data_IF_762566068278
#
_entry.id   IF_762566068278
#
_cell.length_a   1.000
_cell.length_b   1.000
_cell.length_c   1.000
_cell.angle_alpha   90.00
_cell.angle_beta   90.00
_cell.angle_gamma   90.00
#
_symmetry.space_group_name_H-M   'P 1'
#
loop_
_entity.id
_entity.type
_entity.pdbx_description
1 polymer ?
#
# COMPACT_ATOMS: atom_id res chain seq x y z
N UNK A 1 -26.07 66.09 -46.40
CA UNK A 1 -25.31 66.96 -46.93
C UNK A 1 -23.51 66.93 -46.11
N UNK A 2 -22.61 65.76 -47.15
CA UNK A 2 -22.55 65.54 -47.99
C UNK A 2 -21.99 63.66 -48.57
N UNK A 3 -22.20 63.35 -48.99
CA UNK A 3 -21.68 62.09 -49.41
C UNK A 3 -20.52 62.58 -50.29
N UNK A 4 -19.26 61.47 -50.57
CA UNK A 4 -18.03 61.21 -51.62
C UNK A 4 -17.42 59.98 -51.15
N UNK A 5 -17.48 58.77 -51.78
CA UNK A 5 -16.57 57.97 -51.92
C UNK A 5 -15.35 58.08 -52.64
N UNK A 6 -14.14 57.04 -52.21
CA UNK A 6 -13.22 56.57 -53.74
C UNK A 6 -12.86 55.56 -53.03
N UNK A 7 -12.47 54.54 -53.99
CA UNK A 7 -12.21 53.34 -54.26
C UNK A 7 -10.59 52.72 -53.50
N UNK A 8 -10.31 51.55 -53.30
CA UNK A 8 -10.08 49.97 -54.24
C UNK A 8 -8.53 50.30 -54.23
N UNK A 9 -8.09 49.29 -54.27
CA UNK A 9 -7.71 47.91 -54.73
C UNK A 9 -6.62 47.26 -53.41
N UNK A 10 -7.04 45.54 -53.26
CA UNK A 10 -6.44 44.36 -53.05
C UNK A 10 -5.02 44.08 -53.06
N UNK A 11 -4.79 43.23 -51.81
CA UNK A 11 -3.94 42.16 -52.21
C UNK A 11 -2.37 42.14 -50.88
N UNK A 12 -3.04 41.30 -50.55
CA UNK A 12 -1.63 40.14 -49.96
C UNK A 12 -2.63 39.03 -48.56
N UNK A 13 -2.87 38.05 -49.39
CA UNK A 13 -2.83 36.38 -48.72
C UNK A 13 -1.81 36.16 -48.95
N UNK A 14 -0.83 35.62 -47.93
CA UNK A 14 0.07 34.63 -48.44
C UNK A 14 -0.01 33.39 -46.93
N UNK A 15 -0.36 32.77 -47.52
CA UNK A 15 -0.48 31.48 -47.18
C UNK A 15 0.70 29.82 -47.97
N UNK A 16 1.48 29.88 -46.58
CA UNK A 16 2.24 28.65 -46.99
C UNK A 16 2.80 28.71 -48.69
N UNK A 17 4.49 28.08 -48.10
CA UNK A 17 4.28 26.75 -48.17
C UNK A 17 5.19 26.26 -47.60
N UNK A 18 4.14 24.96 -46.98
CA UNK A 18 5.45 23.25 -47.62
C UNK A 18 7.21 23.57 -47.46
N UNK A 19 7.93 23.36 -46.05
CA UNK A 19 9.08 22.37 -46.19
C UNK A 19 8.66 20.46 -46.21
N UNK A 20 9.31 20.23 -47.39
CA UNK A 20 9.22 19.13 -47.89
C UNK A 20 10.19 17.94 -47.21
N UNK A 21 9.29 16.72 -47.10
CA UNK A 21 10.25 15.73 -46.95
C UNK A 21 11.59 15.19 -47.44
N UNK A 22 12.25 14.56 -45.61
CA UNK A 22 12.97 13.87 -45.99
C UNK A 22 13.21 12.42 -45.34
N UNK A 23 13.44 11.45 -46.14
CA UNK A 23 12.88 10.11 -45.55
C UNK A 23 13.16 9.37 -44.35
N UNK A 24 12.32 8.59 -44.13
CA UNK A 24 12.93 7.14 -43.22
C UNK A 24 14.13 6.29 -43.50
N UNK A 25 15.33 6.77 -43.51
CA UNK A 25 16.33 5.76 -43.67
C UNK A 25 17.60 5.59 -42.59
N UNK A 26 18.13 4.69 -42.12
CA UNK A 26 19.72 4.72 -41.47
C UNK A 26 19.80 5.58 -40.93
N UNK A 27 19.56 5.49 -39.55
CA UNK A 27 20.36 5.95 -38.42
C UNK A 27 21.81 4.81 -38.58
N UNK A 28 22.65 5.48 -38.78
CA UNK A 28 24.35 4.67 -38.75
C UNK A 28 24.70 3.71 -37.58
N UNK A 29 24.59 2.50 -37.54
CA UNK A 29 25.19 1.85 -36.34
C UNK A 29 26.89 2.58 -36.20
N UNK A 30 27.55 3.07 -34.96
CA UNK A 30 28.76 3.36 -34.72
C UNK A 30 29.15 1.65 -34.42
N UNK A 31 30.25 1.51 -35.45
CA UNK A 31 30.85 0.50 -35.43
C UNK A 31 32.03 -0.05 -34.28
N UNK A 32 31.76 -0.80 -33.02
CA UNK A 32 32.73 -1.68 -32.73
C UNK A 32 34.15 -1.05 -32.27
N UNK A 33 34.91 -1.13 -31.01
CA UNK A 33 36.04 -0.92 -30.77
C UNK A 33 36.36 -2.40 -30.26
N UNK A 34 37.64 -3.57 -30.77
CA UNK A 34 37.81 -4.57 -30.57
C UNK A 34 38.68 -4.50 -29.38
N UNK A 35 38.50 -5.53 -28.24
CA UNK A 35 39.14 -6.28 -27.51
C UNK A 35 38.77 -8.09 -27.39
N UNK A 36 40.45 -8.23 -27.44
CA UNK A 36 40.78 -9.55 -28.16
C UNK A 36 41.43 -9.87 -26.75
N UNK A 37 41.09 -11.09 -25.99
CA UNK A 37 41.07 -11.88 -25.13
C UNK A 37 40.56 -13.17 -25.52
N UNK A 38 41.18 -14.46 -26.46
CA UNK A 38 42.21 -15.21 -25.78
C UNK A 38 41.68 -16.43 -24.70
N UNK A 39 41.34 -17.69 -25.64
CA UNK A 39 41.58 -18.66 -24.70
C UNK A 39 40.52 -19.51 -24.29
N UNK A 40 39.46 -20.15 -25.49
CA UNK A 40 38.41 -20.85 -25.42
C UNK A 40 39.21 -22.51 -24.46
N UNK A 41 39.08 -22.38 -23.18
CA UNK A 41 39.51 -23.69 -22.50
C UNK A 41 38.28 -24.53 -22.48
N UNK A 42 37.84 -25.47 -23.07
CA UNK A 42 36.54 -26.57 -22.97
C UNK A 42 36.62 -27.08 -21.63
N UNK A 43 35.89 -26.98 -20.30
CA UNK A 43 35.86 -27.70 -19.13
C UNK A 43 34.39 -28.47 -19.92
N UNK A 44 34.41 -29.47 -19.11
CA UNK A 44 33.19 -30.40 -19.16
C UNK A 44 32.00 -30.40 -18.04
N UNK A 45 31.09 -30.58 -18.44
CA UNK A 45 29.49 -31.11 -18.39
C UNK A 45 29.79 -30.78 -16.67
N UNK A 46 30.07 -29.45 -16.23
CA UNK A 46 29.33 -29.07 -14.67
C UNK A 46 27.43 -28.85 -14.92
N UNK A 47 26.98 -29.79 -13.41
CA UNK A 47 25.74 -29.74 -13.23
C UNK A 47 24.94 -28.49 -13.61
N UNK A 48 24.23 -28.56 -14.24
CA UNK A 48 22.89 -27.32 -14.38
C UNK A 48 21.97 -26.68 -13.30
N UNK A 49 23.10 -25.48 -12.34
CA UNK A 49 22.61 -24.90 -11.68
C UNK A 49 21.08 -24.76 -11.78
N UNK A 50 20.19 -25.80 -10.96
CA UNK A 50 19.02 -25.36 -10.67
C UNK A 50 18.79 -24.13 -9.92
N UNK A 51 18.15 -22.75 -10.19
CA UNK A 51 17.55 -21.82 -9.70
C UNK A 51 16.98 -22.24 -8.21
N UNK A 52 17.33 -22.17 -7.56
CA UNK A 52 16.56 -22.52 -6.22
C UNK A 52 15.95 -21.08 -5.62
N UNK A 53 14.64 -20.75 -6.22
CA UNK A 53 13.95 -20.07 -5.18
C UNK A 53 13.86 -20.29 -3.87
N UNK A 54 14.58 -18.99 -3.03
CA UNK A 54 14.54 -18.87 -1.55
C UNK A 54 12.66 -19.12 -0.99
N UNK A 55 12.62 -20.40 -0.92
CA UNK A 55 11.36 -19.78 0.04
C UNK A 55 12.13 -18.85 1.18
N UNK A 56 11.45 -18.24 1.39
CA UNK A 56 11.72 -16.99 3.18
C UNK A 56 10.26 -17.70 3.63
N UNK A 57 10.29 -18.89 4.35
CA UNK A 57 9.96 -18.97 5.49
C UNK A 57 9.54 -18.25 6.69
N UNK A 58 8.71 -17.16 6.45
CA UNK A 58 8.22 -16.59 7.52
C UNK A 58 8.52 -16.83 8.94
N UNK A 59 9.72 -16.51 9.56
CA UNK A 59 9.70 -17.32 11.00
C UNK A 59 8.71 -17.32 12.11
N UNK A 60 7.56 -17.89 11.94
CA UNK A 60 6.13 -17.75 12.50
C UNK A 60 6.10 -18.69 12.82
N UNK A 61 6.45 -19.88 13.02
CA UNK A 61 5.87 -21.18 13.34
C UNK A 61 5.61 -21.29 15.05
N UNK A 62 5.45 -20.13 15.39
CA UNK A 62 4.80 -19.55 16.95
C UNK A 62 3.52 -19.53 17.04
N UNK A 63 2.89 -21.38 17.26
CA UNK A 63 1.53 -21.94 17.67
C UNK A 63 1.11 -20.50 18.36
N UNK A 64 0.12 -19.42 18.14
CA UNK A 64 -1.05 -18.83 18.31
C UNK A 64 -2.04 -19.58 19.05
N UNK A 65 -2.42 -19.84 20.34
CA UNK A 65 -2.69 -20.57 21.23
C UNK A 65 -3.21 -19.71 21.82
N UNK A 66 -3.66 -18.81 22.52
CA UNK A 66 -4.14 -17.98 23.64
C UNK A 66 -4.02 -16.39 22.71
N UNK A 67 -4.61 -15.70 23.90
CA UNK A 67 -4.90 -13.64 23.90
C UNK A 67 -3.11 -13.53 24.02
N UNK A 68 -2.46 -14.20 24.89
CA UNK A 68 -1.27 -13.16 25.27
C UNK A 68 -0.31 -13.36 23.78
N UNK A 69 -0.61 -14.99 23.13
CA UNK A 69 0.59 -14.97 21.84
C UNK A 69 -0.17 -14.27 20.66
N UNK A 70 -1.21 -13.97 20.88
CA UNK A 70 -1.45 -12.51 19.81
C UNK A 70 -1.33 -10.75 20.08
N UNK A 71 -0.41 -10.81 21.31
CA UNK A 71 -0.13 -9.77 22.24
C UNK A 71 1.40 -9.57 21.50
N UNK A 72 2.03 -10.72 21.96
CA UNK A 72 3.52 -10.91 21.42
C UNK A 72 3.50 -10.74 20.18
N UNK A 73 2.81 -11.69 19.27
CA UNK A 73 2.94 -11.25 17.99
C UNK A 73 2.65 -10.01 17.70
N UNK A 74 1.86 -9.52 17.80
CA UNK A 74 1.55 -7.83 17.21
C UNK A 74 2.23 -7.22 18.17
N UNK A 75 3.23 -7.25 18.98
CA UNK A 75 4.73 -6.73 19.48
C UNK A 75 5.58 -6.85 18.78
N UNK A 76 6.07 -8.05 18.05
CA UNK A 76 6.89 -8.11 16.77
C UNK A 76 6.86 -7.83 15.79
N UNK A 77 5.28 -7.14 15.55
CA UNK A 77 5.11 -5.85 14.50
C UNK A 77 4.58 -6.86 12.97
N UNK A 78 3.45 -6.32 11.94
CA UNK A 78 3.34 -6.88 10.84
C UNK A 78 3.26 -5.71 9.71
N UNK A 79 3.77 -6.51 8.36
CA UNK A 79 3.23 -5.08 7.05
C UNK A 79 1.94 -4.94 6.98
N UNK A 80 1.21 -4.18 6.92
CA UNK A 80 -0.21 -4.25 6.24
C UNK A 80 -0.44 -3.31 5.26
N UNK A 81 -1.57 -3.66 4.33
CA UNK A 81 -1.71 -2.26 3.24
C UNK A 81 -3.02 -1.37 4.40
N UNK A 82 -2.54 0.30 4.51
CA UNK A 82 -3.66 0.93 5.02
C UNK A 82 -4.39 1.71 3.54
N UNK A 83 -5.36 1.46 3.85
CA UNK A 83 -6.33 2.02 2.74
C UNK A 83 -6.73 3.80 3.14
N UNK A 84 -6.92 4.62 1.98
CA UNK A 84 -7.04 5.96 2.26
C UNK A 84 -8.35 6.06 1.16
N UNK A 85 -8.77 7.30 1.43
CA UNK A 85 -9.80 7.28 -0.01
C UNK A 85 -9.31 8.06 -1.47
N UNK A 86 -9.82 7.54 -2.31
CA UNK A 86 -9.08 7.45 -3.72
C UNK A 86 -8.66 5.94 -3.80
N UNK A 87 -8.97 4.76 -3.20
CA UNK A 87 -8.39 3.93 -3.23
C UNK A 87 -6.82 3.87 -3.23
N UNK A 88 -6.41 4.67 -2.25
CA UNK A 88 -5.20 5.19 -2.30
C UNK A 88 -4.27 3.61 -1.07
N UNK A 89 -3.80 3.21 -1.61
CA UNK A 89 -2.53 1.81 -0.62
C UNK A 89 -1.39 2.45 -0.44
N UNK A 90 -1.07 1.92 1.09
CA UNK A 90 0.32 2.34 1.68
C UNK A 90 0.46 1.19 2.76
N UNK A 91 1.52 0.74 2.39
CA UNK A 91 1.96 -0.68 3.11
C UNK A 91 3.14 -0.10 4.35
N UNK A 92 2.53 -0.50 5.42
CA UNK A 92 2.93 0.27 7.00
C UNK A 92 3.37 -0.85 7.56
N UNK A 93 4.37 -0.86 8.14
CA UNK A 93 4.62 -1.76 9.20
C UNK A 93 3.71 -1.05 10.62
N UNK A 94 3.11 -2.27 11.09
CA UNK A 94 2.04 -2.01 12.27
C UNK A 94 2.46 -2.97 13.54
N UNK A 95 2.51 -2.22 14.49
CA UNK A 95 3.05 -2.64 16.41
C UNK A 95 2.37 -2.21 17.07
N UNK A 96 2.43 -3.28 17.92
CA UNK A 96 1.46 -2.77 19.51
C UNK A 96 2.94 -2.25 20.51
N UNK A 97 2.59 -1.66 21.02
CA UNK A 97 3.59 -1.18 22.48
C UNK A 97 3.40 -1.97 23.28
N UNK A 98 4.46 -2.59 24.00
CA UNK A 98 5.20 -3.26 25.13
C UNK A 98 3.99 -2.92 26.35
N UNK A 99 3.77 -2.19 26.86
CA UNK A 99 2.77 -1.38 27.38
C UNK A 99 1.31 -1.89 27.86
N UNK A 100 0.42 -2.65 25.90
CA UNK A 100 -0.31 -2.43 25.33
C UNK A 100 -1.24 -1.38 25.02
N UNK A 101 -0.78 0.00 25.36
CA UNK A 101 -1.34 1.37 25.45
C UNK A 101 -1.18 1.87 24.11
N UNK A 102 -0.59 1.54 22.98
CA UNK A 102 -0.86 1.82 21.32
C UNK A 102 -0.56 1.08 20.52
N UNK A 103 -1.30 1.43 19.63
CA UNK A 103 -1.01 0.60 17.71
C UNK A 103 -0.60 1.69 17.15
N UNK A 104 0.83 1.26 17.34
CA UNK A 104 1.77 2.36 16.15
C UNK A 104 1.93 1.88 14.81
N UNK A 105 2.07 2.97 13.85
CA UNK A 105 2.98 2.42 12.41
C UNK A 105 4.05 3.23 11.84
N UNK A 106 4.96 2.68 10.60
CA UNK A 106 5.91 3.69 10.82
C UNK A 106 5.00 4.79 9.73
N UNK A 107 5.52 6.34 10.02
CA UNK A 107 4.76 7.21 9.90
C UNK A 107 5.15 7.40 8.55
N UNK A 108 4.21 8.24 7.50
CA UNK A 108 4.53 8.26 6.26
C UNK A 108 5.21 10.16 5.80
N UNK A 109 5.30 10.60 7.12
CA UNK A 109 6.57 12.16 6.96
C UNK A 109 6.31 12.09 8.61
N UNK A 110 7.22 13.81 8.53
CA UNK A 110 7.63 14.08 9.83
C UNK A 110 6.98 14.17 11.07
N UNK A 111 5.21 13.53 11.03
CA UNK A 111 4.58 13.89 11.99
C UNK A 111 4.05 12.26 12.73
N UNK A 112 5.25 11.51 13.19
CA UNK A 112 5.16 10.54 13.98
C UNK A 112 3.97 10.50 15.44
N UNK A 113 3.73 11.44 15.47
CA UNK A 113 2.13 11.43 17.01
C UNK A 113 0.81 11.27 15.90
N UNK A 114 0.80 11.22 14.57
CA UNK A 114 -0.27 10.99 14.03
C UNK A 114 0.11 9.57 13.42
N UNK A 115 0.67 8.71 13.34
CA UNK A 115 0.93 7.45 13.12
C UNK A 115 1.03 6.46 14.61
N UNK A 116 -0.63 6.50 15.59
CA UNK A 116 -0.50 5.74 16.46
C UNK A 116 -2.10 6.05 16.85
N UNK A 117 -2.70 5.26 17.40
CA UNK A 117 -4.16 4.83 17.96
C UNK A 117 -3.87 4.45 19.44
N UNK A 118 -4.49 5.26 20.52
CA UNK A 118 -4.34 4.62 21.63
C UNK A 118 -5.20 3.78 21.98
N UNK A 119 -5.37 2.39 23.05
CA UNK A 119 -5.93 1.21 22.62
C UNK A 119 -7.13 2.15 23.42
N UNK A 120 -7.07 3.11 24.14
CA UNK A 120 -8.51 3.90 24.69
C UNK A 120 -9.44 4.25 23.94
N UNK A 121 -8.71 4.62 22.62
CA UNK A 121 -9.86 5.39 21.62
C UNK A 121 -10.10 4.51 21.04
N UNK A 122 -9.88 3.32 21.10
CA UNK A 122 -10.73 2.71 20.10
C UNK A 122 -12.21 2.27 20.22
N UNK A 123 -13.17 2.40 19.06
CA UNK A 123 -14.81 2.32 19.85
C UNK A 123 -14.89 1.11 19.30
N UNK A 124 -14.69 0.32 17.81
CA UNK A 124 -15.33 -0.84 17.42
C UNK A 124 -14.04 -1.26 16.48
N UNK A 125 -14.31 -2.98 16.34
CA UNK A 125 -12.48 -3.57 15.24
C UNK A 125 -13.90 -4.54 14.69
N UNK A 126 -14.01 -3.99 13.22
CA UNK A 126 -14.82 -4.75 12.18
C UNK A 126 -13.36 -5.31 11.19
N UNK A 127 -14.12 -7.36 11.33
CA UNK A 127 -13.49 -8.25 10.41
C UNK A 127 -14.25 -7.89 9.01
N UNK A 128 -13.55 -7.99 7.81
CA UNK A 128 -14.32 -8.19 6.53
C UNK A 128 -14.38 -6.70 6.08
N UNK A 129 -15.14 -6.26 5.02
CA UNK A 129 -15.69 -5.07 3.90
C UNK A 129 -16.78 -4.49 4.72
N UNK A 130 -16.40 -3.78 6.01
CA UNK A 130 -17.70 -3.58 6.78
C UNK A 130 -17.62 -1.85 6.58
N UNK A 131 -17.14 -1.01 5.97
CA UNK A 131 -16.90 0.31 5.73
C UNK A 131 -16.89 0.78 4.53
N UNK A 132 -17.23 1.77 4.33
CA UNK A 132 -17.91 2.57 2.75
C UNK A 132 -16.74 2.53 1.81
N UNK A 133 -15.39 3.08 2.41
CA UNK A 133 -14.07 2.75 1.44
C UNK A 133 -14.16 0.85 0.83
N UNK A 134 -13.65 0.20 1.80
CA UNK A 134 -13.90 -1.15 1.54
C UNK A 134 -15.03 -1.65 0.74
N UNK A 135 -16.29 -1.34 1.04
CA UNK A 135 -17.31 -1.75 0.10
C UNK A 135 -17.34 -1.32 -1.83
N UNK A 136 -16.43 0.15 -1.37
CA UNK A 136 -16.92 0.93 -3.19
C UNK A 136 -15.09 0.13 -3.83
N UNK A 137 -14.67 -0.29 -3.23
CA UNK A 137 -12.92 -1.38 -3.64
C UNK A 137 -13.06 -2.59 -4.05
N UNK A 138 -14.54 -2.91 -3.60
CA UNK A 138 -14.84 -4.00 -4.85
C UNK A 138 -14.64 -4.82 -5.68
N UNK A 139 -14.43 -3.61 -6.70
CA UNK A 139 -13.94 -4.18 -8.47
C UNK A 139 -12.25 -4.32 -8.08
N UNK A 140 -11.62 -3.42 -7.25
CA UNK A 140 -10.34 -3.60 -6.80
C UNK A 140 -10.03 -4.86 -6.03
N UNK A 141 -10.81 -5.32 -5.68
CA UNK A 141 -10.57 -6.44 -4.55
C UNK A 141 -11.16 -7.78 -4.81
N UNK A 142 -11.74 -8.24 -5.73
CA UNK A 142 -13.05 -8.84 -6.19
C UNK A 142 -11.91 -10.44 -5.63
N UNK A 143 -10.70 -10.18 -6.22
CA UNK A 143 -10.06 -11.79 -5.53
C UNK A 143 -9.22 -11.93 -4.17
N UNK A 144 -9.75 -10.73 -3.30
CA UNK A 144 -8.74 -10.94 -1.91
C UNK A 144 -9.87 -11.39 -1.13
N UNK A 145 -9.22 -12.51 0.03
CA UNK A 145 -10.44 -13.01 0.68
C UNK A 145 -10.93 -11.47 1.62
N UNK A 146 -12.15 -11.73 2.10
CA UNK A 146 -12.33 -10.97 3.01
C UNK A 146 -11.87 -11.28 4.20
N UNK A 147 -11.56 -12.39 4.83
CA UNK A 147 -10.82 -12.30 6.07
C UNK A 147 -9.66 -12.03 5.60
N UNK A 148 -9.00 -11.33 5.31
CA UNK A 148 -7.54 -10.76 4.99
C UNK A 148 -8.34 -9.18 5.24
N UNK A 149 -9.28 -8.82 5.20
CA UNK A 149 -9.55 -7.51 5.47
C UNK A 149 -9.94 -6.95 6.88
N UNK A 150 -9.89 -5.87 7.63
CA UNK A 150 -10.58 -5.04 8.79
C UNK A 150 -10.20 -3.85 9.00
N UNK A 151 -11.19 -2.80 9.71
CA UNK A 151 -10.90 -1.79 10.03
C UNK A 151 -11.03 -1.38 11.50
N UNK A 152 -10.56 -0.60 12.18
CA UNK A 152 -10.13 -0.17 13.26
C UNK A 152 -11.17 1.34 13.59
N UNK A 153 -11.99 1.31 14.31
CA UNK A 153 -12.78 2.50 14.34
C UNK A 153 -12.24 3.22 15.81
N UNK A 154 -11.92 4.33 15.43
CA UNK A 154 -11.60 4.93 17.19
C UNK A 154 -12.05 6.63 16.63
N UNK A 155 -11.83 6.84 18.18
CA UNK A 155 -11.75 8.62 19.03
C UNK A 155 -13.39 9.14 19.15
N UNK A 156 -13.38 9.93 19.24
CA UNK A 156 -15.07 10.71 19.35
C UNK A 156 -15.61 10.66 18.03
N UNK A 157 -14.84 11.41 17.24
CA UNK A 157 -15.75 11.32 15.76
C UNK A 157 -15.96 10.27 14.59
N UNK A 158 -15.30 8.81 15.40
CA UNK A 158 -15.04 7.27 14.51
C UNK A 158 -14.30 7.36 13.40
N UNK A 159 -13.22 7.81 13.22
CA UNK A 159 -12.56 7.84 12.35
C UNK A 159 -11.93 6.21 12.16
N UNK A 160 -11.94 6.40 10.94
CA UNK A 160 -11.54 4.90 10.04
C UNK A 160 -10.23 4.16 10.03
N UNK A 161 -9.54 3.08 10.05
CA UNK A 161 -8.00 2.78 9.75
C UNK A 161 -8.62 1.51 9.14
N UNK A 162 -8.32 1.58 7.70
CA UNK A 162 -8.83 0.67 6.93
C UNK A 162 -7.51 -0.27 6.83
N UNK A 163 -7.40 -1.62 6.67
CA UNK A 163 -6.31 -2.11 6.83
C UNK A 163 -6.48 -3.96 5.55
N UNK A 164 -5.59 -4.19 5.04
CA UNK A 164 -5.27 -5.40 4.28
C UNK A 164 -4.18 -5.77 4.85
N UNK A 165 -4.54 -7.37 5.73
CA UNK A 165 -3.56 -8.25 5.69
C UNK A 165 -3.03 -9.36 4.71
N UNK A 166 -1.84 -9.64 5.02
CA UNK A 166 -1.58 -10.48 3.94
C UNK A 166 -1.83 -12.16 4.24
N UNK A 167 -2.47 -12.11 5.20
CA UNK A 167 -3.06 -13.69 4.91
C UNK A 167 -4.24 -13.29 6.04
N UNK A 168 -5.79 -14.22 6.29
CA UNK A 168 -6.33 -14.00 6.88
C UNK A 168 -5.73 -14.44 8.22
N UNK A 169 -5.07 -15.21 8.78
CA UNK A 169 -4.28 -15.79 10.04
C UNK A 169 -4.09 -14.39 10.87
N UNK A 170 -3.17 -13.11 9.82
CA UNK A 170 -2.46 -12.39 10.37
C UNK A 170 -3.94 -11.51 11.28
N UNK A 171 -5.07 -11.37 10.29
CA UNK A 171 -5.58 -10.50 10.39
C UNK A 171 -6.58 -10.89 11.95
N UNK A 172 -6.76 -12.22 11.77
CA UNK A 172 -7.52 -12.55 12.94
C UNK A 172 -6.69 -12.38 14.01
N UNK A 173 -5.51 -13.04 14.34
CA UNK A 173 -4.92 -12.67 15.24
C UNK A 173 -4.60 -11.02 15.95
N UNK A 174 -4.92 -9.99 14.58
CA UNK A 174 -4.71 -8.86 15.30
C UNK A 174 -6.36 -8.40 16.09
N UNK A 175 -7.24 -9.45 15.15
CA UNK A 175 -8.83 -8.38 15.64
C UNK A 175 -9.04 -9.10 16.57
N UNK A 176 -8.40 -10.19 17.50
CA UNK A 176 -8.49 -10.95 18.36
C UNK A 176 -7.95 -10.28 19.46
N UNK A 177 -6.81 -10.27 19.30
CA UNK A 177 -5.82 -9.63 20.16
C UNK A 177 -6.25 -7.86 20.87
N UNK A 178 -6.83 -7.41 19.33
CA UNK A 178 -7.73 -6.10 19.72
C UNK A 178 -8.48 -6.14 20.77
N UNK A 179 -9.47 -7.16 20.40
CA UNK A 179 -10.73 -7.37 20.71
C UNK A 179 -10.87 -7.53 22.31
N UNK A 180 -9.66 -8.55 22.61
CA UNK A 180 -9.34 -8.46 23.96
C UNK A 180 -8.68 -7.62 24.84
N UNK A 181 -7.85 -6.52 24.32
CA UNK A 181 -7.28 -5.27 25.08
C UNK A 181 -8.77 -4.46 25.21
N UNK A 182 -9.97 -4.30 23.99
CA UNK A 182 -11.07 -3.27 24.70
C UNK A 182 -12.39 -4.04 25.49
N UNK A 183 -12.06 -5.52 25.62
CA UNK A 183 -13.22 -5.66 25.88
C UNK A 183 -12.63 -6.11 27.66
N UNK A 184 -11.19 -5.75 28.01
CA UNK A 184 -10.76 -5.52 29.43
C UNK A 184 -11.38 -3.98 29.92
N UNK A 185 -11.59 -3.59 28.72
CA UNK A 185 -12.19 -1.99 28.93
C UNK A 185 -13.61 -1.92 29.45
N UNK A 186 -14.27 -2.38 28.56
CA UNK A 186 -15.79 -2.77 29.09
C UNK A 186 -15.81 -3.19 30.68
N UNK A 187 -15.31 -4.57 30.95
CA UNK A 187 -15.05 -4.74 32.24
C UNK A 187 -14.95 -4.05 33.32
N UNK A 188 -13.59 -3.44 33.20
CA UNK A 188 -13.07 -1.83 33.95
C UNK A 188 -14.01 -1.02 34.20
N UNK A 189 -14.94 -0.56 33.03
CA UNK A 189 -15.47 0.57 33.24
C UNK A 189 -17.04 0.16 33.77
N UNK A 190 -17.38 -1.09 33.80
CA UNK A 190 -18.36 -2.06 34.44
C UNK A 190 -18.00 -2.10 36.02
N UNK A 191 -17.08 -2.36 36.32
CA UNK A 191 -16.73 -2.34 37.74
C UNK A 191 -16.75 -0.73 38.79
N UNK A 192 -15.88 -0.03 37.82
CA UNK A 192 -16.18 0.90 38.53
C UNK A 192 -17.07 1.92 38.37
N UNK A 193 -18.07 1.42 37.75
CA UNK A 193 -20.16 2.24 37.88
C UNK A 193 -20.27 1.51 39.26
N UNK A 194 -19.84 0.22 38.79
CA UNK A 194 -21.02 -0.68 40.44
C UNK A 194 -20.42 -0.73 41.77
N UNK A 195 -19.63 0.14 41.85
CA UNK A 195 -18.61 0.28 43.27
C UNK A 195 -18.65 2.11 43.64
#
# INVERSE_FOLDING_TARGET
MAESEDEGTNGSTDTTPRNLDVPFAKRKTLRSSIIKHGGRAKSPAGTGGRKTVSFSSKNSDAKISNVSDCWNYMQTGSDFVKLRGTNRQFRRFFSLDADLSYIRWTPTNKKPHKARIAIDDIREIRLGKNTELLRSSDEVFSDLQEECLFSIIYGDNYETLDLIASSGDDANIWVTGLMALTSNKCEQFFQNILY
#
